data_IF_394432482309
#
_entry.id   IF_394432482309
#
_cell.length_a   1.000
_cell.length_b   1.000
_cell.length_c   1.000
_cell.angle_alpha   90.00
_cell.angle_beta   90.00
_cell.angle_gamma   90.00
#
_symmetry.space_group_name_H-M   'P 1'
#
loop_
_entity.id
_entity.type
_entity.pdbx_description
1 polymer ?
#
# COMPACT_ATOMS: atom_id res chain seq x y z
N UNK A 1 -1.59 11.00 -13.25
CA UNK A 1 -1.73 10.56 -11.84
C UNK A 1 -1.02 8.81 -11.66
N UNK A 2 -0.12 8.28 -11.07
CA UNK A 2 0.11 7.00 -11.70
C UNK A 2 -0.12 5.84 -10.71
N UNK A 3 -0.50 4.50 -11.71
CA UNK A 3 -1.60 3.52 -10.80
C UNK A 3 -0.59 2.76 -9.99
N UNK A 4 -1.49 2.67 -9.09
CA UNK A 4 -1.14 2.31 -7.42
C UNK A 4 -0.81 0.00 -7.25
N UNK A 5 -1.98 -0.06 -8.56
CA UNK A 5 -1.74 -1.69 -8.64
C UNK A 5 -3.12 -1.83 -9.85
N UNK A 6 -2.32 -3.44 -10.20
CA UNK A 6 -3.31 -3.53 -11.14
C UNK A 6 -4.31 -3.50 -11.33
N UNK A 7 -5.18 -4.00 -10.54
CA UNK A 7 -6.33 -3.83 -10.50
C UNK A 7 -7.01 -2.45 -10.34
N UNK A 8 -6.70 -1.94 -10.35
CA UNK A 8 -7.04 -0.08 -10.28
C UNK A 8 -6.86 0.04 -12.26
N UNK A 9 -5.48 -0.22 -12.76
CA UNK A 9 -5.48 -0.20 -14.14
C UNK A 9 -6.26 -0.81 -14.83
N UNK A 10 -6.91 -1.92 -14.56
CA UNK A 10 -7.98 -2.41 -15.25
C UNK A 10 -9.50 -1.84 -15.11
N UNK A 11 -10.10 -1.41 -14.00
CA UNK A 11 -10.98 -0.63 -13.90
C UNK A 11 -10.86 0.94 -14.49
N UNK A 12 -9.72 1.55 -15.05
CA UNK A 12 -9.60 2.55 -15.50
C UNK A 12 -9.39 2.07 -16.89
N UNK A 13 -9.39 0.72 -17.59
CA UNK A 13 -9.16 0.43 -18.98
C UNK A 13 -11.02 0.15 -18.84
N UNK A 14 -11.84 -0.36 -18.15
CA UNK A 14 -13.39 -0.16 -18.07
C UNK A 14 -13.92 0.54 -18.25
N UNK A 15 -13.39 2.15 -17.70
CA UNK A 15 -14.16 3.30 -17.47
C UNK A 15 -14.01 4.01 -19.10
N UNK A 16 -12.06 3.61 -19.73
CA UNK A 16 -12.23 4.09 -20.92
C UNK A 16 -12.98 3.23 -22.37
N UNK A 17 -12.99 2.33 -22.04
CA UNK A 17 -14.51 1.59 -23.04
C UNK A 17 -15.64 1.79 -22.74
N UNK A 18 -16.06 2.55 -21.49
CA UNK A 18 -17.30 3.10 -20.94
C UNK A 18 -17.41 4.46 -21.79
N UNK A 19 -15.98 5.06 -21.85
CA UNK A 19 -16.42 6.79 -22.80
C UNK A 19 -16.28 7.67 -21.44
N UNK A 20 -16.09 7.40 -20.25
CA UNK A 20 -16.22 8.23 -18.74
C UNK A 20 -14.79 8.61 -18.59
N UNK A 21 -13.73 8.39 -19.75
CA UNK A 21 -12.04 9.07 -19.60
C UNK A 21 -11.93 8.90 -21.06
N UNK A 22 -11.17 9.65 -20.99
CA UNK A 22 -10.20 10.55 -22.56
C UNK A 22 -8.85 8.89 -22.74
N UNK A 23 -8.76 8.76 -24.20
CA UNK A 23 -7.43 7.93 -23.99
C UNK A 23 -6.10 8.41 -23.38
N UNK A 24 -5.86 10.15 -24.13
CA UNK A 24 -5.10 10.62 -23.34
C UNK A 24 -4.73 10.35 -21.97
N UNK A 25 -6.23 10.76 -21.43
CA UNK A 25 -5.91 10.79 -19.33
C UNK A 25 -5.54 9.30 -18.75
N UNK A 26 -6.39 8.15 -20.06
CA UNK A 26 -5.51 6.86 -19.50
C UNK A 26 -3.71 6.61 -19.98
N UNK A 27 -3.12 7.02 -21.17
CA UNK A 27 -2.12 7.14 -21.73
C UNK A 27 -1.03 7.70 -20.60
N UNK A 28 -1.12 8.89 -20.40
CA UNK A 28 -0.78 9.72 -19.59
C UNK A 28 -0.56 9.50 -18.08
N UNK A 29 -1.65 8.31 -17.26
CA UNK A 29 -1.17 7.63 -16.43
C UNK A 29 -0.45 6.85 -16.37
N UNK A 30 -0.82 5.84 -17.96
CA UNK A 30 0.00 4.71 -17.95
C UNK A 30 1.83 4.96 -18.67
N UNK A 31 2.27 6.06 -18.72
CA UNK A 31 3.63 6.38 -19.01
C UNK A 31 3.97 6.99 -17.88
N UNK A 32 3.22 7.60 -16.77
CA UNK A 32 3.84 7.80 -15.62
C UNK A 32 3.62 6.86 -14.67
N UNK A 33 3.34 5.37 -14.63
CA UNK A 33 3.18 4.42 -14.12
C UNK A 33 4.50 3.27 -14.79
N UNK A 34 4.90 3.96 -15.49
CA UNK A 34 5.87 3.15 -16.48
C UNK A 34 6.14 1.51 -15.96
N UNK A 35 7.09 0.91 -16.73
CA UNK A 35 7.40 -0.76 -17.02
C UNK A 35 7.30 -1.39 -15.43
N UNK A 36 6.89 -0.77 -14.36
CA UNK A 36 7.25 -0.87 -12.90
C UNK A 36 5.87 -2.33 -12.26
N UNK A 37 6.82 -3.40 -12.00
CA UNK A 37 6.05 -4.52 -11.70
C UNK A 37 5.01 -3.87 -11.02
N UNK A 38 3.63 -3.82 -10.75
CA UNK A 38 2.97 -3.78 -9.42
C UNK A 38 2.42 -4.44 -8.94
N UNK A 39 1.74 -4.81 -7.55
CA UNK A 39 1.20 -5.28 -7.26
C UNK A 39 -0.02 -5.53 -7.81
N UNK A 40 -0.95 -6.31 -7.46
CA UNK A 40 -2.16 -7.26 -7.84
C UNK A 40 -3.42 -6.17 -7.19
N UNK A 41 -2.82 -6.13 -5.65
CA UNK A 41 -3.59 -4.93 -5.01
C UNK A 41 -2.87 -4.29 -3.84
N UNK A 42 -3.23 -2.80 -3.70
CA UNK A 42 -2.54 -1.74 -2.95
C UNK A 42 -2.30 -2.90 -1.19
N UNK A 43 -1.69 -2.63 -0.53
CA UNK A 43 -1.64 -3.30 0.54
C UNK A 43 -1.62 -1.96 1.25
N UNK A 44 -3.04 -2.59 2.52
CA UNK A 44 -3.62 -2.00 3.55
C UNK A 44 -2.33 -2.08 4.69
N UNK A 45 -1.46 -1.08 4.84
CA UNK A 45 -0.79 -1.11 6.17
C UNK A 45 -1.30 -1.73 7.36
N UNK A 46 -1.19 -2.89 7.96
CA UNK A 46 -1.85 -3.18 8.90
C UNK A 46 -1.16 -2.63 10.10
N UNK A 47 -1.85 -1.74 10.80
CA UNK A 47 -1.00 -0.68 11.87
C UNK A 47 -0.80 -1.76 12.83
N UNK A 48 0.55 -2.16 13.20
CA UNK A 48 1.58 -2.89 14.30
C UNK A 48 0.76 -2.67 15.82
N UNK A 49 -0.52 -3.24 16.21
CA UNK A 49 -0.48 -2.83 17.14
C UNK A 49 1.07 -2.96 18.73
N UNK A 50 1.75 -1.68 18.91
CA UNK A 50 2.27 -1.83 19.78
C UNK A 50 2.16 -2.72 20.95
N UNK A 51 3.42 -3.79 20.87
CA UNK A 51 3.04 -4.30 22.13
C UNK A 51 4.26 -4.26 22.84
N UNK A 52 3.52 -3.63 24.11
CA UNK A 52 4.09 -3.19 25.12
C UNK A 52 4.61 -3.74 26.17
N UNK A 53 6.34 -4.00 26.36
CA UNK A 53 6.96 -4.29 26.35
C UNK A 53 6.90 -4.23 28.29
N UNK A 54 6.38 -5.26 28.84
CA UNK A 54 6.39 -5.72 30.44
C UNK A 54 7.40 -6.39 30.71
N UNK A 55 8.34 -5.85 31.19
CA UNK A 55 9.44 -6.64 31.07
C UNK A 55 10.54 -5.67 32.00
N UNK A 56 10.35 -4.99 33.44
CA UNK A 56 11.50 -4.24 34.23
C UNK A 56 11.37 -4.19 35.38
N UNK A 57 10.37 -5.20 36.25
CA UNK A 57 10.38 -5.13 37.40
C UNK A 57 10.25 -6.80 38.30
N UNK A 58 11.29 -7.21 37.71
CA UNK A 58 12.14 -8.59 38.12
C UNK A 58 13.72 -8.33 38.83
N UNK A 59 14.01 -7.32 38.41
CA UNK A 59 15.79 -7.61 38.83
C UNK A 59 16.52 -6.84 39.99
N UNK A 60 15.15 -5.91 40.72
CA UNK A 60 15.57 -5.13 41.66
C UNK A 60 15.71 -5.54 43.40
N UNK A 61 14.76 -7.18 43.70
CA UNK A 61 14.89 -7.61 44.84
C UNK A 61 15.79 -8.47 45.16
N UNK A 62 16.86 -8.97 44.05
CA UNK A 62 18.07 -10.22 44.40
C UNK A 62 19.05 -9.34 45.24
N UNK A 63 19.57 -8.07 45.67
CA UNK A 63 21.06 -7.97 45.90
C UNK A 63 20.66 -7.14 47.53
N UNK A 64 19.89 -7.71 48.79
CA UNK A 64 20.24 -7.28 49.73
C UNK A 64 20.78 -9.07 50.30
N UNK A 65 22.33 -9.13 50.19
CA UNK A 65 23.05 -10.01 50.93
C UNK A 65 24.28 -9.28 50.94
#
# INVERSE_FOLDING_TARGET
MPFKSQAQRRKFAELLVQGKISEDTFEEWNRETGARKLPERAAKKKKRAARKRKTAKRRRIKKST
#
